data_IF_890916745409
#
_entry.id   IF_890916745409
#
_cell.length_a   1.000
_cell.length_b   1.000
_cell.length_c   1.000
_cell.angle_alpha   90.00
_cell.angle_beta   90.00
_cell.angle_gamma   90.00
#
_symmetry.space_group_name_H-M   'P 1'
#
loop_
_entity.id
_entity.type
_entity.pdbx_description
1 polymer ?
#
# COMPACT_ATOMS: atom_id res chain seq x y z
N UNK A 1 -23.61 -24.79 -5.39
CA UNK A 1 -23.34 -25.48 -4.48
C UNK A 1 -22.10 -24.46 -3.39
N UNK A 2 -22.28 -24.35 -2.33
CA UNK A 2 -21.35 -23.31 -1.62
C UNK A 2 -20.10 -23.94 -1.34
N UNK A 3 -19.93 -25.32 -1.38
CA UNK A 3 -18.52 -25.74 -1.58
C UNK A 3 -17.59 -25.25 -2.58
N UNK A 4 -18.34 -25.38 -3.85
CA UNK A 4 -17.25 -25.21 -5.00
C UNK A 4 -16.96 -23.63 -5.60
N UNK A 5 -17.48 -22.86 -4.92
CA UNK A 5 -16.89 -20.99 -4.78
C UNK A 5 -16.03 -21.31 -3.89
N UNK A 6 -15.84 -21.80 -2.14
CA UNK A 6 -14.88 -21.92 -1.42
C UNK A 6 -13.85 -22.23 -1.74
N UNK A 7 -13.46 -23.40 -2.63
CA UNK A 7 -12.69 -24.35 -3.09
C UNK A 7 -11.68 -23.56 -4.20
N UNK A 8 -12.90 -22.75 -5.12
CA UNK A 8 -12.32 -22.21 -6.22
C UNK A 8 -11.19 -20.47 -5.72
N UNK A 9 -11.95 -20.33 -4.47
CA UNK A 9 -11.44 -18.63 -4.27
C UNK A 9 -10.51 -19.09 -3.32
N UNK A 10 -9.75 -20.28 -2.85
CA UNK A 10 -9.01 -20.67 -2.00
C UNK A 10 -7.66 -21.02 -3.22
N UNK A 11 -8.36 -21.66 -4.46
CA UNK A 11 -7.41 -21.87 -5.20
C UNK A 11 -6.70 -21.00 -6.12
N UNK A 12 -7.75 -19.77 -6.03
CA UNK A 12 -7.23 -18.46 -6.91
C UNK A 12 -6.21 -17.90 -6.00
N UNK A 13 -6.28 -17.52 -4.79
CA UNK A 13 -5.40 -17.41 -3.88
C UNK A 13 -4.38 -17.39 -3.36
N UNK A 14 -4.16 -19.21 -3.64
CA UNK A 14 -2.98 -19.70 -3.55
C UNK A 14 -2.27 -19.33 -5.01
N UNK A 15 -2.86 -19.72 -5.63
CA UNK A 15 -2.05 -19.38 -7.15
C UNK A 15 -1.46 -18.11 -7.13
N UNK A 16 -2.33 -16.78 -7.02
CA UNK A 16 -1.89 -15.63 -6.91
C UNK A 16 -0.48 -15.65 -5.95
N UNK A 17 -0.61 -16.02 -4.70
CA UNK A 17 0.33 -15.91 -3.76
C UNK A 17 1.85 -17.03 -5.03
N UNK A 18 1.44 -17.83 -5.33
CA UNK A 18 2.67 -18.14 -6.27
C UNK A 18 3.61 -17.70 -7.45
N UNK A 19 2.18 -17.01 -8.30
CA UNK A 19 2.39 -15.31 -8.90
C UNK A 19 3.67 -14.79 -7.97
N UNK A 20 3.18 -14.60 -7.19
CA UNK A 20 4.13 -12.90 -6.17
C UNK A 20 5.39 -13.88 -5.89
N UNK A 21 5.60 -14.91 -5.29
CA UNK A 21 6.77 -15.76 -5.16
C UNK A 21 7.74 -16.06 -6.48
N UNK A 22 7.36 -16.33 -7.45
CA UNK A 22 7.98 -15.93 -8.71
C UNK A 22 8.12 -14.92 -9.01
N UNK A 23 7.62 -13.56 -8.96
CA UNK A 23 7.94 -12.43 -8.96
C UNK A 23 9.02 -11.85 -8.24
N UNK A 24 8.94 -12.26 -7.17
CA UNK A 24 9.48 -12.13 -5.81
C UNK A 24 10.98 -12.54 -6.32
N UNK A 25 11.24 -13.92 -6.33
CA UNK A 25 12.69 -14.57 -6.98
C UNK A 25 12.98 -13.76 -8.22
N UNK A 26 12.11 -12.93 -9.29
CA UNK A 26 12.43 -12.53 -10.42
C UNK A 26 13.34 -10.94 -10.11
N UNK A 27 12.96 -10.32 -9.20
CA UNK A 27 13.13 -9.13 -8.62
C UNK A 27 14.10 -9.20 -7.71
N UNK A 28 14.73 -10.11 -7.10
CA UNK A 28 15.71 -10.20 -6.36
C UNK A 28 15.31 -10.14 -4.22
N UNK A 29 13.77 -10.18 -4.38
CA UNK A 29 13.13 -10.22 -3.09
C UNK A 29 12.37 -9.05 -2.90
N UNK A 30 11.73 -9.15 -1.98
CA UNK A 30 10.46 -7.77 -0.92
C UNK A 30 11.93 -6.68 -1.11
N UNK A 31 11.56 -5.49 -1.01
CA UNK A 31 12.57 -4.23 -1.09
C UNK A 31 11.46 -3.65 0.27
N UNK A 32 12.21 -2.41 0.74
CA UNK A 32 11.51 -1.64 1.55
C UNK A 32 11.93 -0.03 1.24
N UNK A 33 10.88 0.85 1.32
CA UNK A 33 11.00 2.15 1.23
C UNK A 33 12.00 2.95 2.09
N UNK A 34 12.66 2.36 2.50
CA UNK A 34 13.61 2.57 3.39
C UNK A 34 15.07 3.10 2.71
N UNK A 35 15.07 1.64 1.88
CA UNK A 35 16.59 1.55 1.26
C UNK A 35 15.76 1.81 -0.38
N UNK A 36 14.82 2.52 -0.69
CA UNK A 36 14.19 2.65 -2.09
C UNK A 36 14.32 4.28 -2.49
N UNK A 37 15.02 4.49 -3.35
CA UNK A 37 15.39 5.61 -4.32
C UNK A 37 15.31 5.44 -5.73
N UNK A 38 14.67 7.43 -6.08
CA UNK A 38 14.62 7.03 -7.63
C UNK A 38 15.43 6.94 -8.51
N UNK A 39 16.52 6.72 -8.17
CA UNK A 39 17.76 6.37 -9.09
C UNK A 39 17.68 5.01 -9.22
N UNK A 40 16.75 4.22 -8.73
CA UNK A 40 16.91 2.76 -9.04
C UNK A 40 15.90 2.68 -10.58
N UNK A 41 16.29 1.30 -10.41
CA UNK A 41 15.03 0.94 -12.24
C UNK A 41 13.89 0.63 -11.73
N UNK A 42 13.31 1.58 -11.19
CA UNK A 42 11.51 1.48 -11.93
C UNK A 42 11.05 1.56 -13.42
N UNK A 43 9.79 0.53 -12.83
CA UNK A 43 9.09 0.93 -14.44
C UNK A 43 8.53 2.46 -14.37
N UNK A 44 8.32 2.76 -15.49
CA UNK A 44 7.35 4.30 -15.09
C UNK A 44 5.99 4.04 -14.37
N UNK A 45 5.51 2.77 -15.15
CA UNK A 45 4.14 2.27 -14.40
C UNK A 45 3.88 1.51 -14.22
N UNK A 46 2.93 0.76 -12.91
CA UNK A 46 2.95 -0.25 -12.38
C UNK A 46 2.42 -0.43 -11.45
N UNK A 47 1.80 -1.54 -10.69
CA UNK A 47 1.32 -2.14 -9.16
C UNK A 47 1.95 -2.59 -8.56
N UNK A 48 1.86 -2.45 -7.03
CA UNK A 48 2.50 -2.67 -5.66
C UNK A 48 1.86 -3.18 -4.64
N UNK A 49 2.57 -4.59 -4.10
CA UNK A 49 2.27 -4.85 -3.00
C UNK A 49 2.71 -5.20 -1.63
N UNK A 50 2.25 -4.51 -0.55
CA UNK A 50 2.73 -4.21 0.18
C UNK A 50 2.83 -4.98 1.46
N UNK A 51 3.40 -6.02 2.20
CA UNK A 51 3.02 -6.72 3.54
C UNK A 51 3.32 -6.27 4.51
N UNK A 52 2.72 -6.45 5.31
CA UNK A 52 3.34 -6.56 7.20
C UNK A 52 3.77 -7.03 8.06
N UNK A 53 5.21 -6.90 8.54
CA UNK A 53 6.01 -7.70 9.69
C UNK A 53 4.48 -7.92 10.62
N UNK A 54 4.66 -9.56 10.94
CA UNK A 54 3.63 -10.39 11.61
C UNK A 54 2.83 -10.20 11.34
N UNK A 55 2.00 -9.74 9.67
CA UNK A 55 0.94 -10.32 9.22
C UNK A 55 0.79 -11.83 8.16
N UNK A 56 0.69 -12.92 8.91
CA UNK A 56 0.72 -13.88 8.00
C UNK A 56 -0.62 -14.29 7.14
N UNK A 57 -0.52 -15.50 6.37
CA UNK A 57 -1.40 -16.16 5.86
C UNK A 57 -1.90 -17.25 6.58
N UNK A 58 -2.96 -17.28 6.87
CA UNK A 58 -3.89 -18.40 7.77
C UNK A 58 -4.35 -19.72 6.88
N UNK A 59 -4.97 -19.46 6.34
CA UNK A 59 -6.55 -20.28 5.60
C UNK A 59 -5.60 -20.44 3.99
N UNK A 60 -4.79 -20.00 3.04
CA UNK A 60 -3.96 -19.68 1.55
C UNK A 60 -2.90 -20.44 1.89
N UNK A 61 -2.35 -20.87 3.04
CA UNK A 61 -0.98 -21.25 3.16
C UNK A 61 0.12 -20.37 4.15
N UNK A 62 1.48 -20.24 4.05
CA UNK A 62 2.34 -20.10 4.88
C UNK A 62 2.81 -18.89 4.44
N UNK A 63 3.14 -18.00 5.36
CA UNK A 63 4.28 -16.90 4.55
C UNK A 63 3.96 -15.17 4.90
N UNK A 64 3.97 -14.51 4.58
CA UNK A 64 3.44 -13.04 5.00
C UNK A 64 2.37 -12.73 4.11
N UNK A 65 1.26 -12.04 4.56
CA UNK A 65 0.05 -11.33 3.63
C UNK A 65 0.23 -10.39 2.87
N UNK A 66 -0.44 -10.12 1.96
CA UNK A 66 -0.44 -9.10 1.15
C UNK A 66 -1.60 -8.23 2.39
N UNK A 67 -0.67 -6.63 2.47
CA UNK A 67 -2.20 -6.06 3.14
C UNK A 67 -2.41 -4.23 2.66
N UNK A 68 -1.36 -4.45 1.53
CA UNK A 68 -2.09 -3.29 0.59
C UNK A 68 -1.67 -3.11 -0.54
N UNK A 69 -2.41 -3.57 -2.00
CA UNK A 69 -2.06 -3.59 -3.31
C UNK A 69 -2.51 -1.69 -3.51
N UNK A 70 -1.97 -1.17 -4.56
CA UNK A 70 -2.23 -0.19 -4.91
C UNK A 70 -1.45 0.30 -6.80
N UNK A 71 -1.61 1.28 -7.47
CA UNK A 71 -1.48 1.42 -8.60
C UNK A 71 -1.35 2.96 -8.27
N UNK A 72 -1.09 3.56 -9.38
CA UNK A 72 -0.84 5.56 -9.66
C UNK A 72 -1.81 5.76 -11.08
N UNK A 73 -2.20 7.04 -11.40
CA UNK A 73 -2.04 7.35 -12.65
C UNK A 73 -3.61 6.68 -13.48
N UNK A 74 -4.45 6.34 -12.76
CA UNK A 74 -6.09 5.90 -13.11
C UNK A 74 -6.64 7.35 -14.37
N UNK A 75 -6.29 8.12 -14.14
CA UNK A 75 -6.79 9.42 -15.20
C UNK A 75 -6.09 9.27 -16.38
N UNK A 76 -6.16 9.77 -17.57
CA UNK A 76 -6.00 9.70 -18.98
C UNK A 76 -4.99 10.98 -19.16
N UNK A 77 -4.66 12.10 -17.55
CA UNK A 77 -3.95 13.08 -18.00
C UNK A 77 -2.53 12.95 -17.06
N UNK A 78 -2.54 11.72 -16.27
CA UNK A 78 -1.63 11.42 -15.39
C UNK A 78 -0.65 11.26 -15.37
N UNK A 79 0.61 12.57 -15.13
CA UNK A 79 1.70 12.19 -15.44
C UNK A 79 3.05 11.43 -14.48
N UNK A 80 2.03 11.22 -13.46
CA UNK A 80 2.49 10.38 -12.17
C UNK A 80 2.85 8.86 -12.68
N UNK A 81 4.39 8.96 -12.22
CA UNK A 81 5.11 7.21 -12.65
C UNK A 81 4.96 6.91 -10.86
N UNK A 82 5.65 5.28 -11.21
CA UNK A 82 4.92 4.42 -10.21
C UNK A 82 5.91 5.08 -8.57
N UNK A 83 6.79 4.85 -9.11
CA UNK A 83 8.12 6.02 -8.26
C UNK A 83 7.43 7.49 -7.35
N UNK A 84 7.00 8.36 -7.90
CA UNK A 84 6.19 9.29 -8.00
C UNK A 84 5.49 9.05 -6.77
N UNK A 85 4.40 7.93 -6.61
CA UNK A 85 3.85 7.30 -5.78
C UNK A 85 4.06 6.64 -4.48
N UNK A 86 5.09 5.63 -4.82
CA UNK A 86 5.77 5.27 -3.60
C UNK A 86 6.57 5.92 -3.13
N UNK A 87 7.21 7.03 -3.58
CA UNK A 87 8.08 8.46 -2.38
C UNK A 87 6.90 9.50 -1.94
N UNK A 88 5.60 9.57 -2.35
CA UNK A 88 4.58 9.63 -1.26
C UNK A 88 4.01 8.93 -0.46
N UNK A 89 4.36 7.64 -0.50
CA UNK A 89 4.86 7.03 0.83
C UNK A 89 5.05 6.69 1.48
N UNK A 90 6.95 6.85 0.82
CA UNK A 90 7.53 7.19 1.60
C UNK A 90 7.84 7.95 3.07
N UNK A 91 7.27 9.36 2.25
CA UNK A 91 7.09 10.55 3.02
C UNK A 91 8.78 11.51 2.53
N UNK A 92 8.83 12.59 2.29
CA UNK A 92 10.71 13.22 2.39
C UNK A 92 11.59 12.79 3.62
N UNK A 93 12.39 12.58 2.70
CA UNK A 93 13.84 12.38 3.86
C UNK A 93 14.40 13.11 4.02
N UNK A 94 14.92 14.28 3.59
CA UNK A 94 15.43 15.46 3.63
C UNK A 94 14.69 16.96 3.34
N UNK A 95 14.72 17.96 3.77
CA UNK A 95 14.49 19.19 3.70
C UNK A 95 13.78 19.51 4.74
N UNK A 96 12.94 20.57 4.78
CA UNK A 96 12.28 21.27 5.43
C UNK A 96 11.28 20.33 6.39
N UNK A 97 10.98 19.35 5.86
CA UNK A 97 9.82 18.58 7.31
C UNK A 97 10.24 16.77 6.53
N UNK A 98 11.87 16.82 7.24
CA UNK A 98 12.06 15.24 6.72
C UNK A 98 11.38 14.09 8.09
N UNK A 99 11.14 13.25 7.57
CA UNK A 99 10.18 12.21 7.95
C UNK A 99 8.45 12.00 7.96
N UNK A 100 8.08 13.81 7.31
CA UNK A 100 6.75 13.80 7.25
C UNK A 100 6.21 13.07 6.39
N UNK A 101 5.12 13.31 6.25
CA UNK A 101 4.12 12.81 5.00
C UNK A 101 2.54 13.90 4.57
N UNK A 102 1.65 13.36 4.57
CA UNK A 102 0.58 13.95 3.74
C UNK A 102 -0.30 12.31 3.49
N UNK A 103 -1.21 12.49 4.59
CA UNK A 103 -2.62 11.39 5.01
C UNK A 103 -3.51 11.75 4.68
N UNK A 104 -3.64 13.03 4.29
CA UNK A 104 -5.34 14.06 3.58
C UNK A 104 -4.93 13.56 1.92
N UNK A 105 -3.65 13.34 1.27
CA UNK A 105 -3.15 12.72 0.27
C UNK A 105 -2.76 11.24 -0.07
N UNK A 106 -2.75 10.78 0.63
CA UNK A 106 -2.45 9.09 0.88
C UNK A 106 -3.77 8.37 1.90
N UNK A 107 -4.63 7.91 1.05
CA UNK A 107 -5.20 6.54 1.87
C UNK A 107 -4.37 5.66 2.59
N UNK A 108 -3.48 5.05 1.87
CA UNK A 108 -2.79 4.23 2.73
C UNK A 108 -2.00 4.59 3.79
N UNK A 109 -1.40 6.31 3.70
CA UNK A 109 -1.17 7.07 5.00
C UNK A 109 -1.88 7.08 6.03
N UNK A 110 -3.41 7.15 5.75
CA UNK A 110 -4.19 7.38 6.42
C UNK A 110 -4.99 6.52 6.94
N UNK A 111 -4.83 4.97 6.63
CA UNK A 111 -5.12 3.72 7.30
C UNK A 111 -3.87 3.49 8.26
N UNK A 112 -2.64 3.42 7.98
CA UNK A 112 -1.54 3.55 8.55
C UNK A 112 -1.37 4.40 10.15
N UNK A 113 -1.69 5.49 10.07
CA UNK A 113 -1.79 6.68 10.77
C UNK A 113 -2.94 5.99 12.07
N UNK A 114 -3.91 5.75 11.51
CA UNK A 114 -5.10 5.47 12.36
C UNK A 114 -5.06 3.73 13.08
N UNK A 115 -4.52 2.97 12.79
CA UNK A 115 -3.87 1.93 13.40
C UNK A 115 -3.29 1.79 14.11
N UNK A 116 -1.86 3.29 14.20
CA UNK A 116 -1.35 3.85 14.89
C UNK A 116 -1.84 4.46 16.14
N UNK A 117 -2.44 5.17 15.93
CA UNK A 117 -3.65 5.60 17.24
C UNK A 117 -4.46 4.75 17.76
N UNK A 118 -4.79 3.78 17.12
CA UNK A 118 -6.00 2.44 17.94
C UNK A 118 -4.96 1.70 18.50
N UNK A 119 -3.56 1.18 18.31
CA UNK A 119 -2.56 0.62 18.70
C UNK A 119 -1.81 1.37 19.89
N UNK A 120 -1.53 2.53 19.76
CA UNK A 120 -0.71 3.29 20.71
C UNK A 120 -1.31 4.42 21.59
N UNK A 121 -1.03 5.12 22.77
CA UNK A 121 -1.64 5.83 23.24
C UNK A 121 -1.16 7.28 22.59
N UNK A 122 -1.43 7.84 21.77
CA UNK A 122 -1.54 9.04 21.04
C UNK A 122 -1.67 10.44 21.40
N UNK A 123 -1.61 11.32 21.87
CA UNK A 123 -2.17 12.52 22.68
C UNK A 123 -3.73 12.95 21.62
N UNK A 124 -4.30 13.63 22.46
CA UNK A 124 -5.60 13.94 21.57
C UNK A 124 -5.04 15.19 20.81
N UNK A 125 -4.30 15.88 21.33
CA UNK A 125 -3.27 17.23 20.88
C UNK A 125 -3.05 16.89 19.03
N UNK A 126 -2.83 16.05 18.93
CA UNK A 126 -1.99 14.84 17.68
C UNK A 126 -2.86 14.36 16.92
N UNK A 127 -3.85 13.46 17.68
CA UNK A 127 -5.00 12.52 17.28
C UNK A 127 -6.06 12.98 16.40
N UNK A 128 -6.49 13.84 17.26
CA UNK A 128 -7.97 14.36 17.18
C UNK A 128 -8.20 14.77 15.74
N UNK A 129 -7.42 15.36 14.92
CA UNK A 129 -7.87 15.68 13.61
C UNK A 129 -7.05 15.06 12.45
N UNK A 130 -7.24 13.78 12.76
CA UNK A 130 -6.39 13.06 11.82
C UNK A 130 -7.28 12.12 10.94
N UNK A 131 -7.28 12.33 9.99
CA UNK A 131 -8.79 12.25 8.89
C UNK A 131 -10.06 12.85 8.84
N UNK A 132 -9.53 14.36 8.99
CA UNK A 132 -10.59 15.23 9.52
C UNK A 132 -10.66 16.00 7.75
N UNK A 133 -11.18 15.93 7.13
CA UNK A 133 -11.55 16.72 6.01
C UNK A 133 -10.34 16.45 4.91
N UNK A 134 -10.48 17.29 3.84
CA UNK A 134 -9.27 17.16 2.68
C UNK A 134 -8.00 17.86 2.69
N UNK A 135 -8.62 18.74 3.34
CA UNK A 135 -7.44 19.97 4.21
C UNK A 135 -7.21 20.36 5.46
N UNK A 136 -6.30 21.10 6.22
CA UNK A 136 -6.44 21.81 7.43
C UNK A 136 -5.32 23.02 7.16
N UNK A 137 -5.05 23.57 8.43
CA UNK A 137 -4.69 24.37 8.73
C UNK A 137 -3.07 24.33 9.45
N UNK A 138 -2.24 25.10 8.96
CA UNK A 138 -0.91 25.13 9.14
C UNK A 138 -0.11 24.27 10.75
N UNK A 139 -0.87 24.88 11.68
CA UNK A 139 -1.43 24.70 12.92
C UNK A 139 -1.75 23.70 13.00
N UNK A 140 -2.71 23.10 12.61
CA UNK A 140 -3.50 21.42 12.66
C UNK A 140 -1.94 20.48 11.97
N UNK A 141 -1.33 20.75 10.41
CA UNK A 141 -0.38 19.85 9.98
C UNK A 141 0.72 19.73 11.01
N UNK A 142 1.02 21.06 11.81
CA UNK A 142 2.20 21.10 12.57
C UNK A 142 2.18 20.21 13.78
N UNK A 143 0.83 20.48 14.48
CA UNK A 143 0.78 19.09 15.56
C UNK A 143 0.64 17.48 15.04
N UNK A 144 -0.01 17.58 13.84
CA UNK A 144 0.21 15.80 13.25
C UNK A 144 1.24 15.34 12.69
N UNK A 145 2.63 16.34 12.86
CA UNK A 145 3.88 15.90 12.26
C UNK A 145 4.49 14.79 13.06
N UNK A 146 4.63 14.86 14.32
CA UNK A 146 5.09 13.79 15.11
C UNK A 146 4.60 12.32 14.29
N UNK A 147 2.86 12.52 14.44
CA UNK A 147 2.07 11.02 13.69
C UNK A 147 2.90 10.58 12.28
N UNK A 148 2.75 12.05 11.59
CA UNK A 148 2.92 11.45 9.99
C UNK A 148 4.65 11.13 9.89
N UNK A 149 5.14 11.48 11.12
CA UNK A 149 6.68 11.14 11.48
C UNK A 149 6.56 9.31 11.22
N UNK A 150 5.84 9.07 12.64
CA UNK A 150 5.84 7.35 12.40
C UNK A 150 5.09 6.44 11.81
N UNK A 151 3.86 7.37 11.38
CA UNK A 151 3.55 6.57 9.55
C UNK A 151 4.36 6.33 8.47
N UNK A 152 5.70 7.40 8.55
CA UNK A 152 6.39 7.50 7.39
C UNK A 152 7.50 6.37 8.11
N UNK A 153 8.29 6.08 8.99
CA UNK A 153 8.82 5.25 9.98
C UNK A 153 8.13 3.72 9.45
N UNK A 154 7.52 3.61 9.53
CA UNK A 154 6.11 2.69 9.71
C UNK A 154 6.28 1.68 8.43
N UNK A 155 5.58 2.84 7.72
CA UNK A 155 5.34 2.41 6.29
C UNK A 155 6.90 2.16 4.81
N UNK A 156 8.00 2.83 5.58
CA UNK A 156 9.37 3.04 4.70
C UNK A 156 9.72 1.12 5.53
N UNK A 157 9.56 0.45 6.71
CA UNK A 157 9.87 -1.03 6.86
C UNK A 157 8.88 -1.82 6.49
N UNK A 158 8.02 -1.73 5.76
CA UNK A 158 7.20 -2.42 5.32
C UNK A 158 7.64 -3.24 3.91
N UNK A 159 7.99 -4.23 4.00
CA UNK A 159 8.22 -5.28 2.73
C UNK A 159 7.56 -5.01 1.41
N UNK A 160 7.67 -4.68 0.65
CA UNK A 160 6.59 -4.98 -0.95
C UNK A 160 7.60 -5.20 -2.52
N UNK A 161 6.66 -5.89 -2.55
CA UNK A 161 6.85 -5.94 -4.50
C UNK A 161 6.16 -5.38 -5.33
N UNK A 162 6.69 -5.14 -6.26
CA UNK A 162 6.11 -4.35 -7.76
C UNK A 162 6.13 -5.42 -9.38
N UNK A 163 4.93 -5.00 -9.57
CA UNK A 163 5.13 -5.25 -11.23
C UNK A 163 4.76 -4.39 -12.09
N UNK A 164 6.02 -3.88 -13.02
CA UNK A 164 5.85 -3.03 -14.11
C UNK A 164 4.95 -3.38 -14.94
N UNK A 165 3.75 -2.07 -15.22
CA UNK A 165 2.33 -2.40 -16.46
C UNK A 165 2.36 -1.28 -17.18
N UNK A 166 2.85 -0.86 -18.56
CA UNK A 166 3.34 -0.02 -18.52
C UNK A 166 2.54 0.23 -19.54
N UNK A 167 0.96 -0.23 -19.68
CA UNK A 167 -0.34 0.40 -20.31
C UNK A 167 -0.66 1.92 -20.02
N UNK A 168 -1.21 2.37 -21.17
CA UNK A 168 -1.66 3.98 -21.33
C UNK A 168 -2.88 4.21 -20.52
N UNK A 169 -2.63 5.70 -19.61
CA UNK A 169 -3.73 5.87 -18.60
C UNK A 169 -4.86 5.67 -19.09
N UNK A 170 -5.48 5.01 -18.12
CA UNK A 170 -7.16 5.28 -18.23
C UNK A 170 -8.10 4.39 -17.96
N UNK A 171 -9.25 4.26 -17.76
CA UNK A 171 -10.40 3.07 -17.35
C UNK A 171 -9.96 1.87 -17.40
N UNK A 172 -9.65 1.72 -19.30
CA UNK A 172 -9.26 0.19 -19.06
C UNK A 172 -7.68 -0.18 -19.19
N UNK A 173 -7.38 0.83 -17.95
CA UNK A 173 -5.59 0.08 -17.96
C UNK A 173 -5.77 -1.07 -16.93
N UNK A 174 -4.89 -1.92 -17.12
CA UNK A 174 -4.47 -2.99 -17.06
C UNK A 174 -3.87 -2.59 -15.60
N UNK A 175 -3.16 -1.93 -15.25
CA UNK A 175 -3.07 -1.54 -13.45
C UNK A 175 -4.42 -1.57 -12.54
N UNK A 176 -5.18 -1.01 -13.62
CA UNK A 176 -6.54 -0.53 -12.63
C UNK A 176 -7.35 -1.87 -12.75
N UNK A 177 -7.06 -2.90 -13.32
CA UNK A 177 -8.22 -4.15 -13.64
C UNK A 177 -6.95 -4.93 -12.55
N UNK A 178 -5.53 -5.05 -12.37
CA UNK A 178 -5.19 -5.97 -11.68
C UNK A 178 -5.00 -5.56 -10.15
N UNK A 179 -5.09 -4.10 -9.91
CA UNK A 179 -5.03 -3.39 -8.67
C UNK A 179 -6.94 -4.11 -7.66
N UNK A 180 -7.65 -3.92 -8.85
CA UNK A 180 -9.34 -3.88 -8.36
C UNK A 180 -9.77 -5.28 -8.59
N UNK A 181 -9.28 -6.37 -8.95
CA UNK A 181 -8.90 -8.16 -8.70
C UNK A 181 -8.15 -8.76 -7.70
N UNK A 182 -6.73 -7.94 -7.80
CA UNK A 182 -5.98 -8.76 -6.50
C UNK A 182 -6.84 -7.91 -5.15
N UNK A 183 -7.50 -6.53 -4.82
CA UNK A 183 -7.75 -6.48 -4.02
C UNK A 183 -9.39 -7.15 -3.56
N UNK A 184 -10.27 -7.60 -4.40
CA UNK A 184 -11.17 -8.33 -4.04
C UNK A 184 -10.38 -9.64 -4.12
N UNK A 185 -9.97 -10.42 -4.74
CA UNK A 185 -9.32 -11.62 -4.17
C UNK A 185 -8.88 -11.82 -2.84
N UNK A 186 -8.10 -10.61 -2.17
CA UNK A 186 -7.76 -10.79 -1.01
C UNK A 186 -8.30 -10.58 0.05
N UNK A 187 -9.52 -9.83 -0.47
CA UNK A 187 -10.86 -9.13 0.41
C UNK A 187 -11.11 -10.51 1.42
N UNK A 188 -11.05 -11.40 0.70
CA UNK A 188 -11.62 -12.74 1.45
C UNK A 188 -12.96 -12.83 1.91
N UNK A 189 -13.78 -12.04 0.76
CA UNK A 189 -15.24 -11.77 1.00
C UNK A 189 -15.82 -12.99 0.68
N UNK A 190 -15.56 -14.23 -0.11
CA UNK A 190 -15.85 -15.27 -0.11
C UNK A 190 -15.88 -16.35 0.61
N UNK A 191 -14.91 -16.05 2.02
CA UNK A 191 -15.46 -16.72 2.94
C UNK A 191 -16.36 -15.99 4.49
N UNK A 192 -17.14 -15.20 3.91
CA UNK A 192 -17.60 -14.16 4.78
C UNK A 192 -19.11 -15.02 4.88
N UNK A 193 -19.30 -15.85 3.73
CA UNK A 193 -20.83 -16.70 4.00
C UNK A 193 -21.50 -17.72 4.91
N UNK A 194 -20.46 -18.27 5.90
CA UNK A 194 -20.85 -19.29 7.06
C UNK A 194 -20.81 -18.85 8.08
#
# INVERSE_FOLDING_TARGET
MPEDRFETCLRDIQRFYEILDELEASVGGKRTLEEAHGRMNWPERGVYFFFEPGEKRTTSGTGPRVVRVGTHALKASGQATLWNRLRQHRGPVGGSNPGGGNHRGSVFRLHVGTALIDRDDWPQAVAGDWGVGSSASKMIRERERPLERAVSQHIRSMPFLWIGVEDEPGPASLRGYIERNAIALLSNYCFQDT
#
